data_IF_212482244274
#
_entry.id   IF_212482244274
#
_cell.length_a   1.000
_cell.length_b   1.000
_cell.length_c   1.000
_cell.angle_alpha   90.00
_cell.angle_beta   90.00
_cell.angle_gamma   90.00
#
_symmetry.space_group_name_H-M   'P 1'
#
loop_
_entity.id
_entity.type
_entity.pdbx_description
1 polymer ?
#
# COMPACT_ATOMS: atom_id res chain seq x y z
N UNK A 1 33.17 43.11 -39.41
CA UNK A 1 32.68 42.43 -40.06
C UNK A 1 31.39 42.38 -39.34
N UNK A 2 30.18 42.87 -40.13
CA UNK A 2 28.83 42.99 -39.73
C UNK A 2 27.83 41.84 -40.67
N UNK A 3 27.49 40.18 -39.54
CA UNK A 3 26.73 39.65 -39.83
C UNK A 3 25.32 39.99 -40.47
N UNK A 4 25.23 39.39 -41.72
CA UNK A 4 23.53 39.94 -42.05
C UNK A 4 22.29 39.41 -41.10
N UNK A 5 21.42 40.04 -41.06
CA UNK A 5 20.44 40.37 -40.12
C UNK A 5 19.56 39.40 -40.03
N UNK A 6 19.08 38.57 -41.55
CA UNK A 6 18.71 36.83 -41.68
C UNK A 6 19.56 35.61 -40.84
N UNK A 7 20.88 35.79 -40.68
CA UNK A 7 21.68 35.12 -39.97
C UNK A 7 21.87 35.25 -38.37
N UNK A 8 22.12 36.09 -38.49
CA UNK A 8 21.29 36.57 -36.82
C UNK A 8 20.12 35.55 -36.23
N UNK A 9 19.08 36.20 -36.74
CA UNK A 9 17.68 35.19 -36.53
C UNK A 9 17.79 33.91 -36.67
N UNK A 10 18.50 33.23 -37.52
CA UNK A 10 18.44 31.45 -37.95
C UNK A 10 19.54 31.54 -36.53
N UNK A 11 20.62 31.87 -36.13
CA UNK A 11 21.44 31.45 -35.05
C UNK A 11 20.49 31.66 -33.79
N UNK A 12 19.47 32.62 -33.78
CA UNK A 12 18.69 33.05 -32.15
C UNK A 12 17.92 31.58 -31.56
N UNK A 13 17.09 31.28 -33.32
CA UNK A 13 16.13 30.46 -33.20
C UNK A 13 16.92 28.85 -33.12
N UNK A 14 18.21 28.75 -33.72
CA UNK A 14 18.83 27.20 -33.29
C UNK A 14 19.06 27.24 -31.63
N UNK A 15 19.32 28.46 -31.36
CA UNK A 15 20.29 28.03 -29.57
C UNK A 15 18.65 28.31 -28.60
N UNK A 16 17.85 28.35 -29.35
CA UNK A 16 16.52 28.49 -28.48
C UNK A 16 15.64 27.08 -28.58
N UNK A 17 15.80 26.22 -29.90
CA UNK A 17 15.70 25.21 -30.11
C UNK A 17 16.43 23.83 -29.34
N UNK A 18 17.81 24.31 -29.09
CA UNK A 18 19.10 23.16 -28.63
C UNK A 18 18.78 23.55 -26.95
N UNK A 19 17.76 24.43 -26.18
CA UNK A 19 17.93 24.73 -25.15
C UNK A 19 16.68 23.97 -24.34
N UNK A 20 16.09 23.50 -25.14
CA UNK A 20 14.58 22.70 -24.64
C UNK A 20 14.57 21.52 -24.22
N UNK A 21 15.70 20.75 -24.81
CA UNK A 21 15.84 19.26 -24.82
C UNK A 21 16.71 18.76 -23.75
N UNK A 22 16.98 18.93 -22.69
CA UNK A 22 17.29 17.87 -21.49
C UNK A 22 16.23 18.13 -20.28
N UNK A 23 15.44 18.03 -20.32
CA UNK A 23 14.68 18.03 -18.59
C UNK A 23 15.04 16.38 -18.92
N UNK A 24 16.23 16.07 -17.99
CA UNK A 24 16.65 14.54 -17.23
C UNK A 24 15.23 14.41 -16.18
N UNK A 25 13.83 13.61 -16.34
CA UNK A 25 13.58 12.70 -15.51
C UNK A 25 14.48 11.68 -14.56
N UNK A 26 14.75 12.58 -13.92
CA UNK A 26 15.49 11.68 -12.44
C UNK A 26 14.69 10.56 -12.39
N UNK A 27 14.68 9.26 -13.04
CA UNK A 27 13.64 8.54 -12.51
C UNK A 27 14.53 8.03 -11.24
N UNK A 28 14.13 8.66 -9.90
CA UNK A 28 14.10 8.04 -8.76
C UNK A 28 13.97 6.70 -8.77
N UNK A 29 14.78 5.50 -8.19
CA UNK A 29 14.70 3.77 -8.05
C UNK A 29 13.72 4.29 -6.66
N UNK A 30 12.72 3.80 -6.65
CA UNK A 30 11.95 3.98 -5.66
C UNK A 30 12.04 2.63 -4.47
N UNK A 31 12.56 2.58 -3.50
CA UNK A 31 12.66 1.74 -2.60
C UNK A 31 11.70 0.80 -2.49
N UNK A 32 11.24 -0.61 -1.93
CA UNK A 32 10.24 -1.16 -1.67
C UNK A 32 10.29 -1.95 -0.20
N UNK A 33 9.79 -2.36 0.54
CA UNK A 33 8.61 -3.39 1.60
C UNK A 33 8.40 -4.56 0.98
N UNK A 34 9.38 -5.79 0.53
CA UNK A 34 8.29 -6.71 0.62
C UNK A 34 7.11 -7.17 1.56
N UNK A 35 6.02 -7.46 1.78
CA UNK A 35 5.13 -8.49 2.40
C UNK A 35 4.95 -9.83 1.88
N UNK A 36 4.88 -10.90 2.77
CA UNK A 36 4.70 -11.83 2.40
C UNK A 36 4.15 -13.08 3.28
N UNK A 37 3.20 -13.87 2.83
CA UNK A 37 2.52 -14.57 4.03
C UNK A 37 1.46 -15.34 3.57
N UNK A 38 0.99 -16.03 4.67
CA UNK A 38 -0.57 -17.22 4.22
C UNK A 38 -1.67 -16.82 4.63
N UNK A 39 -2.90 -16.07 4.18
CA UNK A 39 -3.99 -15.79 4.62
C UNK A 39 -4.90 -17.65 5.05
N UNK A 40 -5.07 -17.59 6.30
CA UNK A 40 -5.74 -18.89 6.68
C UNK A 40 -7.29 -18.20 6.77
N UNK A 41 -7.95 -19.29 5.92
CA UNK A 41 -9.59 -19.41 6.41
C UNK A 41 -9.97 -20.30 6.92
N UNK A 42 -11.49 -20.60 7.66
CA UNK A 42 -11.57 -21.60 7.88
C UNK A 42 -11.74 -22.89 7.20
N UNK A 43 -12.67 -22.23 5.75
CA UNK A 43 -12.70 -23.49 4.70
C UNK A 43 -11.67 -23.48 3.88
N UNK A 44 -11.40 -25.10 3.47
CA UNK A 44 -10.14 -24.60 2.54
C UNK A 44 -9.83 -24.33 1.57
N UNK A 45 -11.11 -23.42 1.09
CA UNK A 45 -11.13 -23.08 -0.14
C UNK A 45 -10.97 -21.28 -0.29
N UNK A 46 -10.08 -20.98 -1.59
CA UNK A 46 -9.56 -19.37 -1.31
C UNK A 46 -10.79 -18.49 -1.94
N UNK A 47 -11.96 -18.95 -2.61
CA UNK A 47 -12.58 -18.36 -3.54
C UNK A 47 -13.43 -17.55 -3.02
N UNK A 48 -13.59 -16.55 -3.82
CA UNK A 48 -14.01 -15.27 -4.08
C UNK A 48 -13.60 -14.50 -2.15
N UNK A 49 -12.07 -14.39 -2.00
CA UNK A 49 -11.52 -13.37 -0.93
C UNK A 49 -11.21 -12.57 -1.95
N UNK A 50 -11.35 -11.13 -1.85
CA UNK A 50 -10.36 -10.16 -1.69
C UNK A 50 -9.49 -9.03 -0.59
N UNK A 51 -8.45 -9.56 -1.13
CA UNK A 51 -7.52 -9.21 -0.66
C UNK A 51 -7.10 -7.62 -1.37
N UNK A 52 -6.99 -6.33 -0.46
CA UNK A 52 -6.71 -5.12 -1.60
C UNK A 52 -5.77 -4.47 -0.31
N UNK A 53 -4.65 -3.80 -1.15
CA UNK A 53 -4.01 -1.98 0.01
C UNK A 53 -4.47 -0.90 -0.94
N UNK A 54 -4.86 -0.51 0.08
CA UNK A 54 -5.25 1.65 -0.01
C UNK A 54 -4.35 2.21 0.59
N UNK A 55 -3.73 3.58 0.00
CA UNK A 55 -3.57 4.51 0.58
C UNK A 55 -4.31 5.76 1.05
N UNK A 56 -5.27 5.40 0.60
CA UNK A 56 -6.57 6.33 0.55
C UNK A 56 -6.53 6.97 -0.57
N UNK A 57 -5.93 6.77 -1.54
CA UNK A 57 -6.42 7.75 -2.77
C UNK A 57 -6.26 6.20 -4.05
N UNK A 58 -5.51 5.52 -4.23
CA UNK A 58 -5.31 4.46 -4.99
C UNK A 58 -5.53 2.98 -4.01
N UNK A 59 -6.41 2.17 -5.12
CA UNK A 59 -6.16 1.14 -4.41
C UNK A 59 -5.57 -0.35 -5.46
N UNK A 60 -5.17 -1.18 -4.85
CA UNK A 60 -4.06 -2.13 -5.35
C UNK A 60 -5.11 -3.29 -4.91
N UNK A 61 -5.46 -4.42 -5.85
CA UNK A 61 -5.29 -6.31 -5.59
C UNK A 61 -4.76 -6.54 -5.04
N UNK A 62 -4.35 -7.39 -4.29
CA UNK A 62 -3.36 -8.16 -4.13
C UNK A 62 -3.86 -9.29 -4.31
N UNK A 63 -2.68 -10.42 -5.42
CA UNK A 63 -3.12 -11.98 -5.91
C UNK A 63 -3.25 -12.92 -4.83
N UNK A 64 -3.69 -13.50 -4.23
CA UNK A 64 -4.08 -14.85 -3.29
C UNK A 64 -3.71 -16.29 -4.15
N UNK A 65 -2.72 -16.71 -3.78
CA UNK A 65 -2.47 -18.19 -4.56
C UNK A 65 -3.76 -19.07 -3.91
N UNK A 66 -4.36 -20.21 -4.62
CA UNK A 66 -5.22 -21.32 -4.10
C UNK A 66 -4.63 -21.69 -2.60
N UNK A 67 -3.86 -21.72 -2.43
CA UNK A 67 -3.20 -22.22 -0.78
C UNK A 67 -2.94 -20.75 0.03
N UNK A 68 -3.41 -19.60 -0.17
CA UNK A 68 -3.80 -18.46 0.72
C UNK A 68 -2.76 -18.03 0.47
N UNK A 69 -1.40 -18.35 0.09
CA UNK A 69 -0.37 -17.35 -0.16
C UNK A 69 -0.10 -16.13 -1.02
N UNK A 70 0.17 -14.78 -0.68
CA UNK A 70 0.25 -13.62 -0.89
C UNK A 70 1.70 -13.08 -1.01
N UNK A 71 2.05 -12.25 -1.96
CA UNK A 71 3.27 -11.38 -1.93
C UNK A 71 2.89 -9.99 -2.51
N UNK A 72 2.78 -8.77 -1.47
CA UNK A 72 2.86 -7.46 -2.34
C UNK A 72 4.23 -6.77 -1.97
N UNK A 73 3.89 -5.41 -2.66
CA UNK A 73 5.00 -4.61 -2.16
C UNK A 73 4.61 -3.51 -2.10
N UNK A 74 5.05 -2.59 -1.21
CA UNK A 74 4.76 -1.24 -0.56
C UNK A 74 6.47 -0.48 -0.58
N UNK A 75 6.08 0.49 -1.17
CA UNK A 75 7.17 1.78 -1.17
C UNK A 75 7.37 2.08 0.57
N UNK A 76 8.99 2.40 0.83
CA UNK A 76 9.38 3.07 1.73
C UNK A 76 8.97 4.29 1.97
N UNK A 77 8.92 4.45 2.86
CA UNK A 77 8.10 6.16 3.36
C UNK A 77 6.62 6.23 3.22
N UNK A 78 5.74 4.84 3.35
CA UNK A 78 4.81 5.06 2.92
C UNK A 78 3.42 4.65 4.00
N UNK A 79 2.64 4.64 3.87
CA UNK A 79 1.37 4.30 4.72
C UNK A 79 -0.04 3.88 3.90
N UNK A 80 -0.18 2.86 3.96
CA UNK A 80 -1.27 1.79 3.54
C UNK A 80 -2.25 1.20 4.32
N UNK A 81 -3.39 1.24 3.98
CA UNK A 81 -4.02 0.25 4.52
C UNK A 81 -4.31 -1.48 3.90
N UNK A 82 -4.18 -2.39 4.50
CA UNK A 82 -4.50 -3.75 3.87
C UNK A 82 -6.03 -4.30 4.36
N UNK A 83 -6.60 -4.90 3.68
CA UNK A 83 -7.73 -5.15 3.83
C UNK A 83 -8.61 -6.43 3.39
N UNK A 84 -9.26 -7.43 3.99
CA UNK A 84 -9.25 -8.57 3.94
C UNK A 84 -10.72 -8.74 4.10
N UNK A 85 -11.45 -9.31 2.86
CA UNK A 85 -13.11 -9.17 2.44
C UNK A 85 -13.39 -10.51 1.73
N UNK A 86 -14.59 -11.19 2.61
CA UNK A 86 -15.02 -12.55 1.56
C UNK A 86 -16.49 -12.28 2.10
N UNK A 87 -17.15 -12.59 1.25
CA UNK A 87 -18.39 -12.27 1.56
C UNK A 87 -19.16 -13.83 2.59
N UNK A 88 -19.82 -13.59 4.01
CA UNK A 88 -19.78 -14.68 5.07
C UNK A 88 -18.49 -14.51 5.86
N UNK A 89 -17.71 -13.55 6.13
CA UNK A 89 -16.92 -13.27 6.77
C UNK A 89 -16.70 -12.10 7.41
N UNK A 90 -16.45 -11.77 8.29
CA UNK A 90 -15.79 -10.57 9.05
C UNK A 90 -14.44 -9.87 8.72
N UNK A 91 -14.70 -8.55 8.03
CA UNK A 91 -13.87 -7.61 7.28
C UNK A 91 -12.87 -7.41 7.98
N UNK A 92 -11.32 -7.85 7.73
CA UNK A 92 -10.28 -7.51 8.56
C UNK A 92 -9.47 -5.81 8.00
N UNK A 93 -8.81 -5.20 8.81
CA UNK A 93 -8.04 -3.98 7.94
C UNK A 93 -6.70 -4.07 8.94
N UNK A 94 -6.19 -3.96 8.28
CA UNK A 94 -4.09 -3.74 9.44
C UNK A 94 -3.51 -2.63 8.57
N UNK A 95 -2.95 -1.95 9.39
CA UNK A 95 -2.35 -0.49 9.14
C UNK A 95 -0.86 -1.13 8.89
N UNK A 96 -0.24 -0.47 7.61
CA UNK A 96 1.36 -0.73 7.30
C UNK A 96 1.40 0.96 7.18
N UNK A 97 3.39 0.64 7.97
CA UNK A 97 3.69 1.86 7.84
C UNK A 97 5.45 1.86 8.03
N UNK A 98 5.56 2.29 6.52
CA UNK A 98 6.84 1.92 6.15
C UNK A 98 8.05 2.73 6.40
N UNK A 99 7.62 3.75 6.95
CA UNK A 99 8.72 5.13 7.20
C UNK A 99 9.83 4.78 7.50
N UNK A 100 9.90 4.02 8.51
CA UNK A 100 11.52 3.79 9.41
C UNK A 100 12.07 2.34 8.44
N UNK A 101 11.61 1.75 7.45
CA UNK A 101 11.83 0.66 7.01
C UNK A 101 13.40 0.82 6.68
N UNK A 102 14.36 0.10 6.18
CA UNK A 102 15.78 0.56 6.21
C UNK A 102 15.43 0.53 4.45
N UNK A 103 16.28 1.57 3.92
CA UNK A 103 16.47 1.92 2.71
C UNK A 103 17.81 1.23 1.97
N UNK A 104 18.47 0.74 0.94
CA UNK A 104 19.82 0.76 0.63
C UNK A 104 19.70 1.30 -0.54
N UNK A 105 20.26 2.91 -0.95
CA UNK A 105 20.15 3.32 -2.15
C UNK A 105 21.16 2.34 -3.22
N UNK A 106 20.60 2.58 -4.42
CA UNK A 106 21.23 1.48 -5.45
C UNK A 106 20.64 -0.12 -5.63
N UNK A 107 20.10 0.00 -6.78
CA UNK A 107 19.30 -1.04 -7.46
C UNK A 107 18.25 -1.39 -6.28
N UNK A 108 16.90 -1.73 -7.43
CA UNK A 108 15.66 -2.73 -6.87
C UNK A 108 16.12 -3.87 -6.10
N UNK A 109 16.41 -3.59 -4.82
CA UNK A 109 16.25 -4.66 -3.74
C UNK A 109 15.72 -5.11 -2.72
N UNK A 110 14.91 -5.69 -2.51
CA UNK A 110 13.42 -5.95 -1.77
C UNK A 110 14.32 -5.52 -0.24
N UNK A 111 14.08 -4.23 0.45
CA UNK A 111 15.18 -3.90 1.12
C UNK A 111 14.74 -4.43 2.51
N UNK A 112 13.46 -4.91 2.82
CA UNK A 112 12.97 -6.00 4.20
C UNK A 112 11.92 -6.31 3.31
N UNK A 113 11.67 -7.89 4.08
CA UNK A 113 10.69 -8.84 3.97
C UNK A 113 10.03 -9.22 5.26
N UNK A 114 8.43 -8.78 4.95
CA UNK A 114 7.87 -9.04 6.31
C UNK A 114 6.73 -10.05 6.27
N UNK A 115 6.76 -11.38 7.04
CA UNK A 115 6.55 -12.53 7.11
C UNK A 115 4.99 -11.64 8.13
N UNK A 116 3.57 -12.12 7.91
CA UNK A 116 2.50 -11.41 8.16
C UNK A 116 1.14 -12.65 7.43
N UNK A 117 1.22 -13.45 9.00
CA UNK A 117 -0.03 -14.36 8.83
C UNK A 117 -1.38 -13.79 9.10
N UNK A 118 -2.41 -13.82 8.34
CA UNK A 118 -4.03 -13.24 8.97
C UNK A 118 -4.87 -14.31 8.53
N UNK A 119 -5.54 -14.37 9.38
CA UNK A 119 -6.54 -15.01 9.36
C UNK A 119 -8.42 -14.43 9.14
N UNK A 120 -9.32 -15.46 8.77
CA UNK A 120 -10.71 -14.83 8.62
C UNK A 120 -11.91 -15.71 9.33
N UNK A 121 -12.48 -15.01 10.15
CA UNK A 121 -13.58 -14.90 10.79
C UNK A 121 -15.06 -15.10 10.20
N UNK A 122 -15.82 -16.42 10.41
CA UNK A 122 -16.91 -16.74 9.50
C UNK A 122 -17.79 -15.57 10.10
N UNK A 123 -18.80 -14.95 9.46
CA UNK A 123 -19.80 -13.80 10.24
C UNK A 123 -20.43 -15.13 10.92
N UNK A 124 -21.10 -15.03 12.03
CA UNK A 124 -22.70 -15.60 12.64
C UNK A 124 -23.79 -15.66 11.92
N UNK A 125 -24.65 -16.31 11.81
CA UNK A 125 -25.72 -16.14 11.12
C UNK A 125 -26.54 -15.55 11.27
N UNK A 126 -26.68 -15.15 12.16
CA UNK A 126 -27.57 -14.10 12.76
C UNK A 126 -27.26 -12.03 12.86
N UNK A 127 -26.07 -12.22 12.94
CA UNK A 127 -25.00 -10.60 13.30
C UNK A 127 -24.46 -10.23 12.13
N UNK A 128 -24.56 -9.35 11.64
CA UNK A 128 -23.33 -8.72 10.78
C UNK A 128 -22.27 -7.88 11.41
N UNK A 129 -21.22 -8.28 11.92
CA UNK A 129 -19.95 -7.97 12.58
C UNK A 129 -19.43 -7.16 11.95
N UNK A 130 -18.41 -6.22 12.68
CA UNK A 130 -17.34 -5.48 12.11
C UNK A 130 -16.31 -5.16 13.21
N UNK A 131 -15.39 -5.11 13.02
CA UNK A 131 -14.18 -3.82 13.51
C UNK A 131 -14.10 -2.53 13.63
N UNK A 132 -14.52 -1.96 14.53
CA UNK A 132 -14.28 -0.38 14.80
C UNK A 132 -13.23 0.12 14.41
N UNK A 133 -11.99 -0.64 14.30
CA UNK A 133 -10.45 0.20 14.04
C UNK A 133 -9.74 -1.19 13.50
N UNK A 134 -8.68 -0.91 12.76
CA UNK A 134 -8.24 -1.94 12.51
C UNK A 134 -7.21 -2.93 13.56
N UNK A 135 -7.17 -4.43 13.02
CA UNK A 135 -6.91 -5.16 14.14
C UNK A 135 -5.14 -5.40 14.26
N UNK A 136 -4.74 -4.44 13.12
CA UNK A 136 -3.07 -4.61 13.66
C UNK A 136 -2.57 -3.68 13.13
N UNK A 137 -1.43 -3.49 13.36
CA UNK A 137 0.09 -2.45 12.42
C UNK A 137 1.08 -2.92 12.44
N UNK A 138 1.52 -3.10 11.54
CA UNK A 138 2.67 -3.24 10.92
C UNK A 138 3.95 -1.94 11.47
N UNK A 139 4.60 -1.62 11.35
CA UNK A 139 6.03 -0.37 11.32
C UNK A 139 7.11 -0.74 11.14
N UNK A 140 8.30 -0.12 11.28
CA UNK A 140 9.40 -0.23 11.67
C UNK A 140 10.20 0.91 12.51
N UNK A 141 11.00 -0.17 13.59
CA UNK A 141 11.16 0.63 14.77
C UNK A 141 12.57 1.69 13.99
N UNK A 142 12.18 2.93 14.96
CA UNK A 142 13.44 4.30 14.03
C UNK A 142 14.50 4.43 14.03
N UNK A 143 14.88 3.54 15.17
CA UNK A 143 16.41 3.34 15.84
C UNK A 143 17.40 2.49 15.13
N UNK A 144 16.50 0.83 14.91
CA UNK A 144 16.68 -0.03 14.64
C UNK A 144 16.66 -0.90 13.16
N UNK A 145 15.69 -0.06 12.86
CA UNK A 145 14.71 -0.65 11.67
C UNK A 145 14.24 -2.22 11.56
N UNK A 146 14.48 -2.53 12.34
CA UNK A 146 13.65 -3.75 12.78
C UNK A 146 12.00 -3.70 12.68
N UNK A 147 11.14 -4.58 12.40
CA UNK A 147 10.11 -4.62 11.90
C UNK A 147 9.59 -5.15 13.14
N UNK A 148 7.91 -4.06 13.43
CA UNK A 148 7.46 -4.95 14.54
C UNK A 148 5.96 -4.42 14.06
N UNK A 149 5.17 -6.00 14.60
CA UNK A 149 3.80 -6.50 14.06
C UNK A 149 3.26 -6.13 15.58
N UNK A 150 2.11 -5.20 15.63
CA UNK A 150 0.97 -5.10 16.73
C UNK A 150 -0.13 -4.93 16.41
N UNK A 151 -0.55 -6.14 17.84
CA UNK A 151 -2.18 -6.50 17.32
C UNK A 151 -2.77 -5.45 18.48
N UNK A 152 -3.51 -4.70 17.26
CA UNK A 152 -4.35 -3.52 17.88
C UNK A 152 -5.40 -4.50 18.44
N UNK A 153 -6.36 -4.60 19.90
CA UNK A 153 -7.35 -5.03 19.86
C UNK A 153 -8.74 -4.66 19.48
N UNK A 154 -9.35 -4.42 18.39
CA UNK A 154 -10.32 -4.05 18.12
C UNK A 154 -11.76 -4.46 18.58
N UNK A 155 -12.73 -3.39 19.39
CA UNK A 155 -13.84 -3.88 19.42
C UNK A 155 -14.94 -4.44 18.34
N UNK A 156 -15.32 -5.58 18.39
CA UNK A 156 -16.25 -6.20 17.48
C UNK A 156 -17.60 -5.42 17.93
N UNK A 157 -18.68 -5.02 16.69
CA UNK A 157 -19.74 -4.40 16.44
C UNK A 157 -21.14 -4.97 15.46
N UNK A 158 -22.10 -4.40 15.87
CA UNK A 158 -23.00 -4.69 15.31
C UNK A 158 -23.04 -3.56 14.27
N UNK A 159 -22.87 -4.35 13.05
CA UNK A 159 -22.95 -3.41 11.54
C UNK A 159 -23.88 -2.22 11.90
N UNK A 160 -24.86 -2.36 12.25
CA UNK A 160 -26.58 -1.91 11.98
C UNK A 160 -26.32 -0.65 12.83
N UNK A 161 -25.23 -1.10 14.31
CA UNK A 161 -25.63 0.30 15.08
C UNK A 161 -24.41 1.45 14.61
N UNK A 162 -23.77 0.88 13.83
CA UNK A 162 -22.23 2.09 13.51
C UNK A 162 -22.92 3.23 12.80
N UNK A 163 -24.07 2.98 12.34
CA UNK A 163 -24.69 4.42 11.38
C UNK A 163 -25.08 5.26 12.38
N UNK A 164 -25.41 5.59 13.68
CA UNK A 164 -25.98 6.09 14.43
C UNK A 164 -24.67 7.35 15.32
N UNK A 165 -23.85 7.74 13.90
CA UNK A 165 -23.50 9.57 14.78
C UNK A 165 -22.74 9.91 13.37
N UNK A 166 -24.15 10.36 12.82
CA UNK A 166 -24.03 11.83 11.47
C UNK A 166 -24.85 12.58 12.22
N UNK A 167 -24.11 13.97 12.85
CA UNK A 167 -24.47 14.89 13.01
C UNK A 167 -25.87 15.51 12.63
N UNK A 168 -26.82 15.93 13.44
CA UNK A 168 -27.76 16.74 13.35
C UNK A 168 -27.60 17.85 12.53
N UNK A 169 -28.30 18.97 11.86
CA UNK A 169 -28.24 20.16 11.20
C UNK A 169 -28.62 21.05 12.10
#
# INVERSE_FOLDING_TARGET
MNLQPHIKRTLLQAVMIAAVLTITVAANAQAFVAFEGRLLVASADMENVHMTVTDGTETMDVSLRANGKFEFFIPVNDQVTLTLDRPGYISKTMLIDTHNAPSKEGVIDRTARVELDLALEPQPSDLELCYDKPMGKVEFDAATGETRIIDLDPDLLIASENTSSAVPM
#
